data_IF_614629411045
#
_entry.id   IF_614629411045
#
_cell.length_a   1.000
_cell.length_b   1.000
_cell.length_c   1.000
_cell.angle_alpha   90.00
_cell.angle_beta   90.00
_cell.angle_gamma   90.00
#
_symmetry.space_group_name_H-M   'P 1'
#
loop_
_entity.id
_entity.type
_entity.pdbx_description
1 polymer ?
#
# COMPACT_ATOMS: atom_id res chain seq x y z
N UNK A 1 -11.06 30.52 9.35
CA UNK A 1 -9.37 29.93 9.65
C UNK A 1 -9.97 29.06 10.54
N UNK A 2 -9.70 27.82 9.98
CA UNK A 2 -10.04 26.38 10.95
C UNK A 2 -8.55 26.20 11.75
N UNK A 3 -8.11 25.94 13.09
CA UNK A 3 -6.91 25.87 13.69
C UNK A 3 -6.88 24.15 13.45
N UNK A 4 -4.98 24.24 13.14
CA UNK A 4 -4.71 22.07 12.82
C UNK A 4 -5.57 21.78 13.90
N UNK A 5 -5.87 22.45 15.33
CA UNK A 5 -6.15 21.64 16.98
C UNK A 5 -7.84 21.02 16.02
N UNK A 6 -8.41 22.07 15.58
CA UNK A 6 -9.63 21.72 14.95
C UNK A 6 -9.83 20.08 13.93
N UNK A 7 -8.42 20.25 13.12
CA UNK A 7 -8.73 19.63 12.05
C UNK A 7 -7.93 18.02 12.66
N UNK A 8 -7.21 18.34 13.29
CA UNK A 8 -6.64 16.99 14.22
C UNK A 8 -7.81 16.19 14.72
N UNK A 9 -8.77 16.62 15.40
CA UNK A 9 -9.42 16.27 15.91
C UNK A 9 -11.08 16.14 15.53
N UNK A 10 -11.17 16.49 14.18
CA UNK A 10 -12.29 15.84 12.77
C UNK A 10 -11.59 14.75 12.44
N UNK A 11 -10.51 15.14 11.93
CA UNK A 11 -9.94 13.44 11.67
C UNK A 11 -9.85 12.25 12.57
N UNK A 12 -9.70 12.68 14.09
CA UNK A 12 -9.43 11.50 14.80
C UNK A 12 -10.84 11.67 15.34
N UNK A 13 -12.03 12.12 14.92
CA UNK A 13 -13.61 11.41 15.23
C UNK A 13 -13.75 10.64 14.42
N UNK A 14 -13.57 11.15 12.80
CA UNK A 14 -13.94 10.57 11.61
C UNK A 14 -12.93 8.87 11.73
N UNK A 15 -11.58 8.99 12.15
CA UNK A 15 -11.27 7.71 12.29
C UNK A 15 -11.56 6.87 12.92
N UNK A 16 -12.29 7.15 14.02
CA UNK A 16 -12.95 6.55 14.80
C UNK A 16 -14.50 5.52 14.59
N UNK A 17 -15.16 6.86 14.23
CA UNK A 17 -16.29 6.28 12.88
C UNK A 17 -15.88 5.48 12.55
N UNK A 18 -15.28 5.60 11.40
CA UNK A 18 -15.02 4.33 10.16
C UNK A 18 -14.13 3.53 10.80
N UNK A 19 -13.18 3.44 11.96
CA UNK A 19 -12.89 2.14 12.47
C UNK A 19 -13.87 1.41 12.84
N UNK A 20 -15.03 1.75 13.73
CA UNK A 20 -15.84 1.20 14.56
C UNK A 20 -17.15 0.33 13.26
N UNK A 21 -17.43 1.07 11.81
CA UNK A 21 -18.04 0.41 11.06
C UNK A 21 -17.36 -0.79 10.08
N UNK A 22 -15.83 -0.17 10.08
CA UNK A 22 -15.31 -0.98 9.36
C UNK A 22 -14.96 -2.78 10.32
N UNK A 23 -14.80 -2.36 11.90
CA UNK A 23 -15.11 -3.59 12.69
C UNK A 23 -16.29 -4.24 12.89
N UNK A 24 -17.42 -3.72 12.62
CA UNK A 24 -18.60 -4.63 12.21
C UNK A 24 -19.05 -5.42 11.13
N UNK A 25 -18.21 -5.15 10.15
CA UNK A 25 -18.05 -6.01 9.25
C UNK A 25 -18.10 -7.04 9.38
N UNK A 26 -18.86 -7.70 8.65
CA UNK A 26 -18.48 -9.54 8.94
C UNK A 26 -17.30 -10.22 8.32
N UNK A 27 -16.69 -11.30 8.36
CA UNK A 27 -15.59 -11.76 7.64
C UNK A 27 -16.28 -12.20 6.18
N UNK A 28 -17.25 -12.35 6.15
CA UNK A 28 -17.78 -13.23 4.21
C UNK A 28 -18.25 -11.33 4.04
N UNK A 29 -18.44 -10.12 4.40
CA UNK A 29 -18.59 -9.35 3.69
C UNK A 29 -17.19 -8.85 3.40
N UNK A 30 -15.93 -9.07 4.20
CA UNK A 30 -14.58 -8.58 4.17
C UNK A 30 -14.48 -9.51 2.75
N UNK A 31 -14.31 -10.55 3.03
CA UNK A 31 -14.12 -11.78 1.83
C UNK A 31 -14.38 -11.33 0.23
N UNK A 32 -15.67 -10.77 0.90
CA UNK A 32 -16.59 -10.65 -0.69
C UNK A 32 -16.05 -9.37 -1.49
N UNK A 33 -16.11 -8.56 -0.37
CA UNK A 33 -15.88 -7.14 -0.62
C UNK A 33 -13.87 -7.06 -1.73
N UNK A 34 -13.36 -7.93 -1.10
CA UNK A 34 -11.95 -8.06 -1.05
C UNK A 34 -12.11 -9.15 -2.51
N UNK A 35 -12.34 -9.86 -2.82
CA UNK A 35 -13.00 -10.25 -4.05
C UNK A 35 -13.20 -9.60 -5.22
N UNK A 36 -13.60 -8.73 -5.11
CA UNK A 36 -14.22 -8.12 -6.19
C UNK A 36 -13.35 -6.87 -6.36
N UNK A 37 -12.38 -6.55 -5.45
CA UNK A 37 -11.25 -5.40 -5.38
C UNK A 37 -10.25 -5.81 -6.09
N UNK A 38 -9.45 -7.62 -5.78
CA UNK A 38 -8.94 -8.03 -6.28
C UNK A 38 -8.92 -8.25 -7.63
N UNK A 39 -10.42 -8.66 -8.16
CA UNK A 39 -10.76 -9.19 -9.47
C UNK A 39 -10.67 -8.18 -10.52
N UNK A 40 -10.73 -6.86 -9.92
CA UNK A 40 -11.14 -5.42 -10.42
C UNK A 40 -9.28 -4.93 -10.69
N UNK A 41 -8.62 -5.08 -10.02
CA UNK A 41 -7.17 -4.67 -9.69
C UNK A 41 -6.62 -5.39 -11.07
N UNK A 42 -6.40 -6.88 -11.04
CA UNK A 42 -6.03 -7.57 -11.89
C UNK A 42 -6.65 -7.45 -13.29
N UNK A 43 -7.91 -7.27 -13.14
CA UNK A 43 -8.17 -6.95 -14.56
C UNK A 43 -7.80 -5.34 -15.04
N UNK A 44 -7.32 -4.42 -14.65
CA UNK A 44 -7.03 -3.35 -14.98
C UNK A 44 -5.92 -3.19 -16.13
N UNK A 45 -5.78 -2.75 -16.83
CA UNK A 45 -4.63 -2.25 -17.85
C UNK A 45 -3.02 -1.61 -17.29
N UNK A 46 -3.58 -1.08 -16.12
CA UNK A 46 -2.36 -0.22 -15.46
C UNK A 46 -1.27 -1.44 -14.51
N UNK A 47 -2.29 -2.56 -14.50
CA UNK A 47 -1.39 -3.67 -14.02
C UNK A 47 -1.30 -4.91 -14.83
N UNK A 48 -1.33 -4.73 -16.12
CA UNK A 48 -0.81 -5.28 -16.95
C UNK A 48 0.52 -4.93 -17.37
N UNK A 49 0.56 -3.32 -17.65
CA UNK A 49 1.94 -2.41 -18.10
C UNK A 49 2.11 -2.01 -16.66
N UNK A 50 2.42 -2.53 -15.37
CA UNK A 50 3.11 -2.40 -14.48
C UNK A 50 4.02 -3.54 -14.48
N UNK A 51 5.44 -2.88 -14.52
CA UNK A 51 6.47 -4.18 -13.79
C UNK A 51 6.93 -4.01 -13.05
N UNK A 52 6.46 -3.18 -11.93
CA UNK A 52 7.05 -2.59 -10.60
C UNK A 52 6.02 -2.27 -9.29
N UNK A 53 5.44 -3.39 -8.17
CA UNK A 53 4.48 -2.90 -7.85
C UNK A 53 4.50 -2.84 -6.13
N UNK A 54 4.25 -1.60 -6.03
CA UNK A 54 4.04 -2.03 -4.02
C UNK A 54 2.51 -2.30 -3.87
N UNK A 55 2.85 -3.22 -2.85
CA UNK A 55 1.16 -3.88 -2.50
C UNK A 55 1.63 -3.84 -0.75
N UNK A 56 0.69 -3.52 0.02
CA UNK A 56 0.23 -3.81 1.33
C UNK A 56 -0.26 -5.28 1.89
N UNK A 57 0.76 -5.89 2.51
CA UNK A 57 0.33 -6.86 3.18
C UNK A 57 -1.34 -6.63 4.41
N UNK A 58 -2.18 -7.10 3.96
CA UNK A 58 -3.55 -7.04 5.16
C UNK A 58 -3.58 -7.31 6.36
N UNK A 59 -3.56 -6.32 7.41
CA UNK A 59 -4.72 -6.32 8.76
C UNK A 59 -5.18 -7.40 8.82
N UNK A 60 -5.08 -8.50 10.26
CA UNK A 60 -6.37 -9.06 10.10
C UNK A 60 -8.15 -8.38 9.82
N UNK A 61 -8.12 -7.15 10.76
CA UNK A 61 -9.26 -6.98 10.26
C UNK A 61 -9.05 -5.31 9.90
N UNK A 62 -10.04 -4.87 9.06
CA UNK A 62 -10.48 -3.24 8.73
C UNK A 62 -9.67 -2.95 7.23
N UNK A 63 -9.23 -3.58 7.29
CA UNK A 63 -8.33 -3.60 5.53
C UNK A 63 -9.05 -4.90 4.58
N UNK A 64 -8.71 -4.41 3.25
CA UNK A 64 -8.76 -5.66 1.74
C UNK A 64 -7.52 -6.02 2.44
N UNK A 65 -8.30 -7.96 2.15
CA UNK A 65 -7.38 -8.61 1.80
C UNK A 65 -6.77 -8.45 0.55
N UNK A 66 -5.19 -7.94 0.55
CA UNK A 66 -4.78 -7.84 -0.49
C UNK A 66 -3.77 -9.00 -0.92
N UNK A 67 -3.78 -10.61 -0.03
CA UNK A 67 -2.64 -11.59 -0.42
C UNK A 67 -3.21 -12.13 -1.41
N UNK A 68 -4.05 -12.56 -2.68
CA UNK A 68 -4.38 -12.60 -3.73
C UNK A 68 -3.82 -11.78 -4.68
N UNK A 69 -3.78 -9.99 -4.40
CA UNK A 69 -3.03 -9.42 -5.09
C UNK A 69 -1.50 -9.44 -5.27
N UNK A 70 -0.87 -9.24 -4.02
CA UNK A 70 0.71 -9.87 -3.60
C UNK A 70 1.18 -11.17 -4.10
N UNK A 71 0.56 -12.21 -4.25
CA UNK A 71 0.90 -13.81 -5.05
C UNK A 71 0.78 -13.13 -6.59
N UNK A 72 -0.23 -12.60 -7.19
CA UNK A 72 -0.86 -12.46 -8.53
C UNK A 72 0.11 -11.40 -9.44
N UNK A 73 1.07 -10.71 -8.02
CA UNK A 73 2.20 -9.43 -9.02
C UNK A 73 3.56 -10.75 -9.25
N UNK A 74 3.52 -11.67 -7.89
CA UNK A 74 4.35 -12.36 -8.20
C UNK A 74 4.51 -13.45 -9.32
N UNK A 75 3.60 -14.26 -9.66
CA UNK A 75 3.19 -15.35 -10.34
C UNK A 75 3.09 -14.75 -12.14
N UNK A 76 2.99 -13.26 -12.25
CA UNK A 76 3.03 -12.61 -13.49
C UNK A 76 4.78 -12.08 -13.76
N UNK A 77 5.46 -12.48 -12.88
CA UNK A 77 7.12 -12.37 -13.25
C UNK A 77 6.99 -10.71 -12.88
N UNK A 78 6.54 -10.06 -11.88
CA UNK A 78 6.51 -8.85 -12.08
C UNK A 78 7.41 -8.65 -10.47
N UNK A 79 8.05 -7.12 -10.19
CA UNK A 79 8.32 -7.12 -8.87
C UNK A 79 7.65 -6.80 -7.93
N UNK A 80 7.80 -7.53 -6.58
CA UNK A 80 6.70 -7.44 -5.51
C UNK A 80 7.64 -6.34 -5.15
N UNK A 81 6.59 -5.32 -3.92
CA UNK A 81 7.66 -4.82 -3.13
C UNK A 81 6.67 -4.69 -1.42
N UNK A 82 6.33 -4.77 -0.26
CA UNK A 82 6.16 -4.80 0.66
C UNK A 82 6.53 -3.89 1.45
N UNK A 83 5.57 -2.92 2.26
CA UNK A 83 6.10 -2.12 3.45
C UNK A 83 6.27 -2.70 4.62
N UNK A 84 7.59 -2.53 5.43
CA UNK A 84 7.75 -2.40 7.07
C UNK A 84 7.64 -1.50 7.66
N UNK A 85 7.25 -1.25 8.84
CA UNK A 85 7.15 -0.48 9.86
C UNK A 85 8.06 -0.98 10.91
N UNK A 86 9.14 0.11 10.94
CA UNK A 86 10.28 0.07 11.76
C UNK A 86 11.30 1.22 12.34
N UNK A 87 10.97 1.58 13.39
CA UNK A 87 11.91 3.07 14.02
C UNK A 87 12.91 3.02 13.82
N UNK A 88 13.45 2.29 13.31
CA UNK A 88 14.97 2.94 12.78
C UNK A 88 15.25 3.40 11.49
N UNK A 89 13.97 2.73 10.56
CA UNK A 89 14.32 3.12 9.25
C UNK A 89 13.66 5.08 9.11
N UNK A 90 14.48 5.32 8.44
CA UNK A 90 13.93 6.93 7.99
C UNK A 90 12.55 7.00 7.41
N UNK A 91 11.72 7.70 8.46
CA UNK A 91 10.32 8.24 8.40
C UNK A 91 9.50 6.89 9.16
N UNK A 92 10.04 6.07 9.62
CA UNK A 92 9.70 5.15 10.09
C UNK A 92 8.99 3.88 9.28
N UNK A 93 8.98 3.46 8.32
CA UNK A 93 9.03 2.54 7.13
C UNK A 93 9.83 2.83 5.86
N UNK A 94 9.66 1.41 5.59
CA UNK A 94 10.58 0.87 4.53
C UNK A 94 9.92 0.31 3.60
N UNK A 95 10.07 0.32 2.12
CA UNK A 95 9.62 -0.93 1.43
C UNK A 95 10.40 -2.13 0.53
N UNK A 96 10.33 -3.06 1.49
CA UNK A 96 11.10 -3.91 0.50
C UNK A 96 11.07 -4.76 -0.67
N UNK A 97 11.51 -5.59 -1.27
CA UNK A 97 11.45 -6.78 -2.19
C UNK A 97 11.06 -7.52 -1.86
N UNK A 98 9.78 -8.65 -2.02
CA UNK A 98 9.73 -10.04 -2.24
C UNK A 98 10.57 -10.77 -3.25
N UNK A 99 10.98 -11.61 -3.05
CA UNK A 99 11.68 -12.22 -4.47
C UNK A 99 11.05 -13.49 -4.98
N UNK A 100 10.05 -14.36 -3.97
CA UNK A 100 9.46 -15.14 -4.82
C UNK A 100 7.71 -15.58 -3.78
N UNK A 101 7.44 -16.47 -4.26
CA UNK A 101 5.90 -17.26 -3.43
C UNK A 101 6.20 -17.84 -1.84
N UNK A 102 8.01 -18.50 -1.78
CA UNK A 102 7.81 -18.94 -0.61
C UNK A 102 8.65 -17.81 0.15
N UNK A 103 9.32 -16.71 0.26
CA UNK A 103 9.92 -15.54 0.21
C UNK A 103 8.75 -14.98 1.24
N UNK A 104 7.64 -14.85 0.35
CA UNK A 104 6.11 -14.35 0.93
C UNK A 104 5.95 -14.86 1.77
N UNK A 105 5.55 -16.18 2.03
CA UNK A 105 5.00 -17.20 2.88
C UNK A 105 5.40 -17.45 4.11
N UNK A 106 6.96 -17.01 3.89
CA UNK A 106 7.52 -17.28 5.23
C UNK A 106 7.77 -16.38 6.02
N UNK A 107 7.58 -14.70 5.41
CA UNK A 107 7.37 -13.40 5.93
C UNK A 107 6.47 -14.19 7.56
N UNK A 108 7.60 -13.58 9.05
CA UNK A 108 7.24 -13.38 10.51
C UNK A 108 6.03 -11.98 10.47
N UNK A 109 4.95 -12.57 11.43
CA UNK A 109 3.84 -11.53 12.12
C UNK A 109 4.78 -10.47 12.40
N UNK A 110 4.43 -9.59 11.97
CA UNK A 110 5.11 -8.05 12.96
C UNK A 110 3.94 -7.45 13.83
N UNK A 111 4.36 -6.41 14.66
CA UNK A 111 3.94 -5.78 15.85
C UNK A 111 2.22 -6.09 15.66
N UNK A 112 1.41 -5.69 14.40
CA UNK A 112 0.26 -5.92 13.91
C UNK A 112 -0.04 -7.48 13.74
N UNK A 113 0.57 -8.61 13.74
CA UNK A 113 -0.53 -9.76 13.00
C UNK A 113 -0.41 -9.27 11.78
N UNK A 114 0.68 -8.36 11.12
CA UNK A 114 0.45 -8.18 9.60
C UNK A 114 1.92 -8.77 9.59
N UNK A 115 2.18 -9.76 8.62
CA UNK A 115 3.51 -10.37 7.87
C UNK A 115 3.95 -9.36 7.53
N UNK A 116 5.40 -9.26 7.68
CA UNK A 116 6.26 -8.32 7.45
C UNK A 116 7.86 -9.13 6.53
N UNK A 117 8.87 -8.19 5.96
CA UNK A 117 9.67 -8.54 5.52
C UNK A 117 10.70 -8.50 6.23
N UNK A 118 11.63 -9.42 6.61
CA UNK A 118 12.96 -9.53 7.17
C UNK A 118 13.54 -8.33 6.75
N UNK A 119 15.03 -7.76 7.41
CA UNK A 119 16.00 -7.10 6.87
C UNK A 119 17.16 -7.58 6.12
N UNK A 120 16.68 -8.52 6.23
CA UNK A 120 17.86 -9.68 5.19
C UNK A 120 17.19 -10.46 4.45
N UNK A 121 17.48 -11.29 3.38
CA UNK A 121 17.04 -12.65 2.49
C UNK A 121 18.36 -13.02 1.97
N UNK A 122 18.47 -15.11 2.32
CA UNK A 122 20.01 -15.28 2.29
C UNK A 122 20.89 -14.71 2.75
N UNK A 123 20.97 -14.20 3.93
CA UNK A 123 22.35 -13.36 4.71
C UNK A 123 22.30 -12.17 3.89
N UNK A 124 21.95 -11.80 2.62
CA UNK A 124 22.16 -10.57 2.22
C UNK A 124 20.93 -9.34 2.46
N UNK A 125 21.70 -8.27 2.49
CA UNK A 125 20.45 -7.29 2.46
C UNK A 125 19.50 -6.97 1.67
N UNK A 126 17.95 -7.07 2.21
CA UNK A 126 16.80 -7.02 1.45
C UNK A 126 17.04 -5.84 0.56
N UNK A 127 16.58 -6.01 -0.63
CA UNK A 127 16.73 -4.46 -1.48
C UNK A 127 15.44 -3.79 -1.18
N UNK A 128 15.56 -2.57 -1.29
CA UNK A 128 14.31 -1.78 -0.42
C UNK A 128 14.30 -0.99 -2.29
N UNK A 129 12.86 -0.40 -1.97
CA UNK A 129 12.44 0.25 -3.41
C UNK A 129 13.49 1.68 -3.47
N UNK A 130 14.19 2.51 -2.45
CA UNK A 130 14.39 3.57 -2.65
C UNK A 130 16.26 2.89 -2.71
N UNK A 131 16.74 2.10 -3.17
CA UNK A 131 18.30 1.79 -3.52
C UNK A 131 18.33 1.80 -4.94
N UNK A 132 19.40 2.23 -5.36
CA UNK A 132 20.14 2.59 -6.68
C UNK A 132 19.21 1.85 -7.77
N UNK A 133 19.91 0.18 -7.32
CA UNK A 133 19.58 -0.61 -8.09
C UNK A 133 18.19 -1.43 -8.37
N UNK A 134 17.36 -0.56 -7.20
CA UNK A 134 16.17 -0.76 -7.25
C UNK A 134 15.27 -0.07 -8.92
N UNK A 135 14.01 -1.33 -9.40
CA UNK A 135 13.47 -0.87 -10.28
C UNK A 135 13.07 0.51 -9.51
N UNK A 136 12.14 1.44 -10.46
CA UNK A 136 11.00 2.17 -10.16
C UNK A 136 9.78 1.44 -9.75
N UNK A 137 9.01 1.88 -8.72
CA UNK A 137 7.78 1.81 -8.42
C UNK A 137 7.01 2.42 -9.65
N UNK A 138 5.90 0.91 -10.46
CA UNK A 138 5.31 1.66 -11.50
C UNK A 138 3.76 2.36 -10.52
N UNK A 139 3.67 1.26 -9.66
CA UNK A 139 2.33 1.58 -8.93
C UNK A 139 2.51 1.29 -7.57
N UNK A 140 1.70 1.68 -6.21
CA UNK A 140 1.57 1.94 -5.06
C UNK A 140 0.28 1.44 -5.00
N UNK A 141 0.00 0.27 -4.44
CA UNK A 141 -1.46 0.20 -3.62
C UNK A 141 -1.34 0.47 -2.10
N UNK A 142 -2.21 2.04 -1.38
CA UNK A 142 -1.91 2.06 -0.26
C UNK A 142 -2.65 1.87 0.52
N UNK A 143 -2.77 1.44 2.05
CA UNK A 143 -3.90 1.17 2.93
C UNK A 143 -4.69 2.80 3.06
N UNK A 144 -5.85 2.57 4.20
CA UNK A 144 -6.64 3.62 4.83
C UNK A 144 -7.67 3.35 5.41
N UNK A 145 -8.21 3.82 6.16
CA UNK A 145 -9.48 3.79 6.89
C UNK A 145 -10.68 4.24 6.04
N UNK A 146 -10.02 5.43 5.64
CA UNK A 146 -11.02 6.00 4.42
C UNK A 146 -10.44 6.75 3.03
N UNK A 147 -11.22 6.69 2.00
CA UNK A 147 -11.07 7.59 1.03
C UNK A 147 -12.51 8.28 0.92
N UNK A 148 -12.17 9.55 -0.19
CA UNK A 148 -13.06 10.25 -0.43
C UNK A 148 -13.54 10.65 -1.92
N UNK A 149 -14.11 10.83 -2.64
CA UNK A 149 -14.29 11.31 -3.86
C UNK A 149 -13.41 11.76 -4.74
N UNK A 150 -12.40 12.59 -3.82
CA UNK A 150 -11.79 13.49 -4.67
C UNK A 150 -10.66 12.79 -4.30
N UNK A 151 -10.55 11.54 -3.64
CA UNK A 151 -9.28 10.73 -3.45
C UNK A 151 -8.03 10.84 -2.14
N UNK A 152 -9.08 12.13 -1.42
CA UNK A 152 -7.93 12.37 -0.21
C UNK A 152 -8.11 10.88 0.94
N UNK A 153 -7.35 10.77 1.33
CA UNK A 153 -6.82 9.61 2.28
C UNK A 153 -6.86 9.86 3.76
N UNK A 154 -7.27 8.97 4.74
CA UNK A 154 -7.63 8.88 6.16
C UNK A 154 -6.68 7.54 6.37
N UNK A 155 -4.85 7.66 6.47
CA UNK A 155 -4.94 6.76 7.59
C UNK A 155 -4.77 6.25 8.98
N UNK A 156 -4.39 5.79 9.15
CA UNK A 156 -4.63 5.33 10.64
C UNK A 156 -3.57 6.40 11.80
N UNK A 157 -2.97 7.14 11.38
CA UNK A 157 -2.70 8.73 12.45
C UNK A 157 -1.42 8.56 12.03
N UNK A 158 -0.90 8.09 12.10
CA UNK A 158 1.23 7.57 12.23
C UNK A 158 1.96 8.33 10.84
N UNK A 159 1.20 8.62 9.74
CA UNK A 159 1.72 9.21 8.63
C UNK A 159 2.89 8.44 7.53
N UNK A 160 2.93 7.54 8.20
CA UNK A 160 4.19 6.46 7.15
C UNK A 160 4.16 6.61 5.80
N UNK A 161 3.10 6.60 4.75
CA UNK A 161 2.77 6.57 3.91
C UNK A 161 3.42 8.07 3.06
N UNK A 162 2.61 8.86 3.92
CA UNK A 162 3.06 10.33 3.84
C UNK A 162 4.03 10.58 3.87
N UNK A 163 5.26 10.01 4.63
CA UNK A 163 6.58 10.33 4.80
C UNK A 163 6.96 9.29 4.03
N UNK A 164 7.06 8.47 3.45
CA UNK A 164 7.27 7.55 2.39
C UNK A 164 6.90 8.26 1.15
N UNK A 165 6.02 8.11 0.88
CA UNK A 165 5.92 9.31 -0.57
C UNK A 165 6.46 10.34 -0.94
N UNK A 166 6.74 11.07 -0.21
CA UNK A 166 7.73 12.18 -0.18
C UNK A 166 9.06 11.65 -0.53
N UNK A 167 9.00 11.40 0.43
CA UNK A 167 10.82 10.77 0.43
C UNK A 167 11.37 9.71 -0.99
N UNK A 168 10.30 9.13 -1.50
CA UNK A 168 10.20 7.88 -2.52
C UNK A 168 10.24 9.86 -4.00
N UNK A 169 9.63 9.81 -3.94
CA UNK A 169 9.43 11.11 -5.02
C UNK A 169 10.46 11.91 -5.29
N UNK A 170 11.20 12.19 -3.91
CA UNK A 170 12.47 12.89 -4.11
C UNK A 170 13.37 12.35 -4.32
N UNK A 171 13.82 11.25 -4.29
CA UNK A 171 14.72 10.23 -5.16
C UNK A 171 14.43 9.99 -6.30
N UNK A 172 12.96 9.93 -6.72
CA UNK A 172 12.33 9.82 -8.03
C UNK A 172 12.70 10.72 -9.08
N UNK A 173 12.94 12.03 -8.19
CA UNK A 173 12.92 12.98 -8.89
C UNK A 173 14.30 13.73 -9.31
N UNK A 174 15.23 13.07 -8.73
CA UNK A 174 16.84 13.38 -8.73
C UNK A 174 17.40 12.46 -9.75
N UNK A 175 16.41 11.06 -9.90
CA UNK A 175 16.52 9.67 -10.50
C UNK A 175 16.20 9.80 -11.93
N UNK A 176 15.57 10.93 -12.18
CA UNK A 176 15.13 10.98 -13.30
C UNK A 176 13.76 9.82 -13.47
N UNK A 177 13.53 9.40 -12.48
CA UNK A 177 12.23 8.13 -12.73
C UNK A 177 11.26 8.79 -12.99
N UNK A 178 10.01 7.95 -13.32
CA UNK A 178 9.09 8.21 -13.15
C UNK A 178 8.04 8.32 -12.10
N UNK A 179 6.95 8.81 -12.11
CA UNK A 179 5.53 9.02 -10.92
C UNK A 179 5.09 7.70 -10.72
N UNK A 180 4.80 6.96 -9.65
CA UNK A 180 4.31 5.64 -9.85
C UNK A 180 2.76 6.38 -9.98
N UNK A 181 1.93 5.64 -10.08
CA UNK A 181 0.26 5.76 -9.63
C UNK A 181 0.21 5.16 -8.34
N UNK A 182 -0.64 6.29 -7.76
CA UNK A 182 -1.05 6.13 -6.74
C UNK A 182 -1.80 7.31 -5.86
N UNK A 183 -3.25 7.03 -6.02
CA UNK A 183 -4.05 8.10 -5.56
C UNK A 183 -4.47 8.99 -6.96
N UNK A 184 -4.96 10.21 -7.03
CA UNK A 184 -5.33 10.65 -8.21
C UNK A 184 -4.92 10.73 -9.26
N UNK A 185 -5.70 10.55 -10.19
CA UNK A 185 -5.36 10.31 -11.71
C UNK A 185 -4.03 12.10 -12.24
N UNK A 186 -2.94 11.42 -12.10
CA UNK A 186 -2.25 11.67 -13.46
C UNK A 186 -3.12 11.48 -15.22
N UNK A 187 -2.91 12.16 -15.97
CA UNK A 187 -3.97 12.59 -16.74
C UNK A 187 -4.09 11.08 -18.02
N UNK A 188 -3.38 10.02 -17.58
CA UNK A 188 -3.85 8.91 -18.39
C UNK A 188 -4.76 7.84 -17.79
N UNK A 189 -5.15 8.15 -16.70
CA UNK A 189 -6.05 7.26 -15.68
C UNK A 189 -7.71 7.78 -15.43
N UNK A 190 -8.46 8.16 -16.16
CA UNK A 190 -10.22 8.10 -16.49
C UNK A 190 -10.51 6.87 -15.78
N UNK A 191 -10.04 5.51 -15.98
CA UNK A 191 -10.66 4.21 -15.95
C UNK A 191 -10.93 3.84 -14.62
N UNK A 192 -9.97 4.56 -13.43
CA UNK A 192 -9.93 4.27 -11.89
C UNK A 192 -11.47 4.11 -11.59
N UNK A 193 -11.78 5.45 -11.57
CA UNK A 193 -12.90 5.94 -10.66
C UNK A 193 -14.23 4.54 -11.27
N UNK A 194 -14.59 3.98 -12.02
CA UNK A 194 -15.40 2.88 -12.36
C UNK A 194 -15.42 1.88 -11.09
N UNK A 195 -13.83 1.61 -10.60
CA UNK A 195 -13.63 0.02 -10.11
C UNK A 195 -13.42 0.42 -8.76
N UNK A 196 -13.43 1.18 -8.41
CA UNK A 196 -12.86 1.97 -6.21
C UNK A 196 -14.76 2.31 -6.13
N UNK A 197 -15.86 2.02 -6.78
CA UNK A 197 -17.35 2.18 -6.47
C UNK A 197 -17.26 1.49 -4.85
N UNK A 198 -17.38 1.47 -4.06
CA UNK A 198 -18.04 0.82 -2.97
C UNK A 198 -19.34 2.07 -2.30
#
# INVERSE_FOLDING_TARGET
>A
MMTSTSLASRKRALRKSLSSTLRALSQDDVRTQSSEIVRRVLSAPWFDEATTISCYLSMPAGEVDTSAIASAVLNSGKNLFVPKVDPTLHGGMGVFKIYDDEDLRSLPSGVWGIKEPTFNHCDTPRMKATDEDSNPLDVILIPGVGFDRSLARLGHGKGYYDRFLSSYSAIASVRGRGKPLYGKPTSKLHQWLRCARF
#
